data_IF_296543158177
#
_entry.id   IF_296543158177
#
_cell.length_a   1.000
_cell.length_b   1.000
_cell.length_c   1.000
_cell.angle_alpha   90.00
_cell.angle_beta   90.00
_cell.angle_gamma   90.00
#
_symmetry.space_group_name_H-M   'P 1'
#
loop_
_entity.id
_entity.type
_entity.pdbx_description
1 polymer ?
#
# COMPACT_ATOMS: atom_id res chain seq x y z
N UNK A 1 8.57 0.48 9.88
CA UNK A 1 9.00 1.75 9.86
C UNK A 1 10.10 1.98 8.42
N UNK A 2 10.79 1.08 7.71
CA UNK A 2 11.08 1.07 6.43
C UNK A 2 10.24 1.88 5.45
N UNK A 3 9.46 -0.28 5.14
CA UNK A 3 8.36 0.33 4.27
C UNK A 3 7.13 1.68 4.25
N UNK A 4 7.10 2.29 5.19
CA UNK A 4 6.10 4.00 5.52
C UNK A 4 6.98 4.48 4.82
N UNK A 5 9.14 4.75 4.95
CA UNK A 5 9.65 6.11 4.61
C UNK A 5 10.19 5.85 3.44
N UNK A 6 9.77 4.56 2.48
CA UNK A 6 9.79 4.08 1.28
C UNK A 6 8.96 4.63 0.36
N UNK A 7 7.81 4.05 0.99
CA UNK A 7 6.34 4.62 0.16
C UNK A 7 6.09 6.30 0.45
N UNK A 8 6.45 6.98 1.53
CA UNK A 8 5.99 8.69 1.68
C UNK A 8 7.37 9.12 0.47
N UNK A 9 8.87 8.47 0.63
CA UNK A 9 10.08 8.90 0.28
C UNK A 9 9.84 9.04 -1.88
N UNK A 10 8.97 8.18 -2.39
CA UNK A 10 8.22 7.26 -3.62
C UNK A 10 7.22 8.44 -3.62
N UNK A 11 6.44 8.81 -2.87
CA UNK A 11 4.97 9.60 -2.72
C UNK A 11 5.82 11.04 -3.51
N UNK A 12 6.60 11.43 -2.40
CA UNK A 12 6.73 12.79 -2.29
C UNK A 12 7.87 13.07 -3.94
N UNK A 13 8.70 12.00 -4.47
CA UNK A 13 9.31 12.14 -5.68
C UNK A 13 8.70 11.89 -6.99
N UNK A 14 7.72 11.34 -6.70
CA UNK A 14 6.07 11.46 -7.47
C UNK A 14 6.03 12.60 -7.48
N UNK A 15 5.21 12.88 -6.75
CA UNK A 15 4.66 14.62 -6.68
C UNK A 15 5.65 15.64 -7.50
N UNK A 16 7.08 15.60 -7.29
CA UNK A 16 7.99 16.32 -7.78
C UNK A 16 8.29 16.42 -9.18
N UNK A 17 8.31 15.05 -9.53
CA UNK A 17 8.13 14.69 -10.87
C UNK A 17 7.00 14.94 -11.99
N UNK A 18 5.80 15.29 -11.56
CA UNK A 18 4.67 15.27 -12.06
C UNK A 18 3.60 16.03 -11.03
N UNK A 19 3.83 17.53 -10.45
CA UNK A 19 3.10 18.03 -9.92
C UNK A 19 1.27 18.62 -9.85
N UNK A 20 0.76 18.27 -11.04
CA UNK A 20 -0.63 18.33 -12.06
C UNK A 20 -1.12 16.40 -11.14
N UNK A 21 -0.55 15.98 -11.09
CA UNK A 21 -0.87 14.42 -11.39
C UNK A 21 -0.98 13.99 -10.17
N UNK A 22 -1.87 13.05 -9.66
CA UNK A 22 -2.01 12.41 -8.18
C UNK A 22 -1.21 11.42 -8.52
N UNK A 23 -0.20 11.51 -7.50
CA UNK A 23 0.69 10.20 -7.54
C UNK A 23 -0.47 9.23 -6.67
N UNK A 24 0.37 7.73 -7.56
CA UNK A 24 -0.44 6.27 -6.99
C UNK A 24 0.69 5.76 -6.87
N UNK A 25 0.95 5.29 -5.46
CA UNK A 25 2.25 4.37 -5.01
C UNK A 25 1.18 3.43 -4.28
N UNK A 26 1.70 1.94 -4.12
CA UNK A 26 1.27 0.73 -4.22
C UNK A 26 2.11 0.05 -3.34
N UNK A 27 1.86 -0.09 -2.14
CA UNK A 27 3.07 -0.34 -0.64
C UNK A 27 2.38 -2.13 -0.47
N UNK A 28 3.75 -3.03 -0.80
CA UNK A 28 3.22 -3.74 1.09
C UNK A 28 3.91 -4.20 2.19
N UNK A 29 4.38 -2.78 2.05
CA UNK A 29 5.06 -2.76 4.16
C UNK A 29 4.66 -1.27 4.67
N UNK A 30 3.89 -1.26 5.52
CA UNK A 30 3.35 0.20 5.76
C UNK A 30 4.33 0.02 7.87
N UNK A 31 3.57 1.22 8.41
CA UNK A 31 3.36 1.44 9.50
C UNK A 31 2.02 2.56 9.90
N UNK A 32 1.60 2.90 11.01
CA UNK A 32 0.82 3.70 11.20
C UNK A 32 0.97 5.10 10.92
N UNK A 33 0.12 5.21 10.00
CA UNK A 33 -0.25 5.96 8.83
C UNK A 33 0.63 6.43 7.80
N UNK A 34 0.81 5.16 6.93
CA UNK A 34 1.36 4.43 5.94
C UNK A 34 0.38 5.02 4.64
N UNK A 35 -1.02 4.83 5.12
CA UNK A 35 -2.59 5.01 4.12
C UNK A 35 -2.38 6.83 3.41
N UNK A 36 -1.51 7.36 4.26
CA UNK A 36 -1.07 9.19 3.90
C UNK A 36 -0.69 9.27 2.32
N UNK A 37 0.48 7.70 1.93
CA UNK A 37 1.77 7.79 0.77
C UNK A 37 1.15 6.85 -0.06
N UNK A 38 0.51 5.37 0.12
CA UNK A 38 0.19 4.58 -0.11
C UNK A 38 -0.78 4.02 -0.05
N UNK A 39 -1.44 3.54 -1.46
CA UNK A 39 -2.34 1.93 -1.15
C UNK A 39 -1.85 0.87 -0.31
N UNK A 40 -2.13 -0.18 -0.06
CA UNK A 40 -1.77 -1.66 0.28
C UNK A 40 -2.39 -2.70 -0.24
N UNK A 41 -1.95 -3.83 -0.48
CA UNK A 41 -2.47 -5.33 -1.02
C UNK A 41 -1.63 -6.16 0.60
N UNK A 42 -2.99 -7.39 0.72
CA UNK A 42 -2.66 -8.14 1.62
C UNK A 42 -1.69 -9.31 1.12
N UNK A 43 -0.78 -8.85 0.31
CA UNK A 43 0.88 -9.70 0.34
C UNK A 43 0.64 -10.91 -0.98
N UNK A 44 1.59 -12.10 -1.20
CA UNK A 44 1.48 -12.60 -1.94
C UNK A 44 0.33 -13.92 -1.62
N UNK A 45 -1.08 -14.33 -2.24
CA UNK A 45 -2.17 -15.56 -2.04
C UNK A 45 -2.13 -16.25 -2.93
N UNK A 46 -2.94 -17.30 -2.75
CA UNK A 46 -2.80 -18.73 -3.63
C UNK A 46 -4.09 -18.75 -3.91
N UNK A 47 -4.66 -19.28 -5.26
CA UNK A 47 -5.71 -19.57 -5.62
C UNK A 47 -6.09 -20.66 -5.41
N UNK A 48 -7.01 -20.13 -4.01
CA UNK A 48 -7.78 -21.36 -3.03
C UNK A 48 -8.73 -20.42 -2.43
N UNK A 49 -10.02 -21.07 -2.31
CA UNK A 49 -11.30 -20.84 -1.10
C UNK A 49 -10.85 -20.23 -0.29
N UNK A 50 -9.76 -20.99 0.77
CA UNK A 50 -9.25 -20.45 2.12
C UNK A 50 -8.43 -19.14 1.83
N UNK A 51 -7.98 -18.62 1.02
CA UNK A 51 -6.97 -17.67 0.39
C UNK A 51 -8.09 -16.51 0.21
N UNK A 52 -9.47 -17.04 -0.84
CA UNK A 52 -10.54 -16.08 -0.88
C UNK A 52 -11.12 -15.98 -0.02
N UNK A 53 -11.67 -16.73 0.96
CA UNK A 53 -12.39 -16.08 2.11
C UNK A 53 -11.60 -15.33 3.32
N UNK A 54 -10.06 -15.84 3.54
CA UNK A 54 -9.24 -14.80 4.69
C UNK A 54 -9.18 -13.23 3.70
N UNK A 55 -9.40 -13.32 2.39
CA UNK A 55 -9.41 -11.94 2.24
C UNK A 55 -10.02 -10.50 2.54
N UNK A 56 -11.45 -11.04 3.18
CA UNK A 56 -12.27 -10.37 3.59
C UNK A 56 -11.99 -9.78 5.23
N UNK A 57 -11.48 -10.69 5.98
CA UNK A 57 -11.15 -10.22 7.34
C UNK A 57 -9.94 -9.38 7.14
N UNK A 58 -8.96 -9.68 6.11
CA UNK A 58 -7.79 -8.97 5.66
C UNK A 58 -7.73 -7.63 5.34
N UNK A 59 -8.64 -7.26 4.30
CA UNK A 59 -9.20 -5.90 3.86
C UNK A 59 -9.59 -5.27 5.24
N UNK A 60 -10.73 -5.59 5.74
CA UNK A 60 -11.36 -4.93 7.20
C UNK A 60 -10.12 -4.54 7.88
N UNK A 61 -9.31 -5.19 8.12
CA UNK A 61 -7.97 -5.23 9.20
C UNK A 61 -6.83 -3.60 8.55
N UNK A 62 -7.04 -3.35 7.50
CA UNK A 62 -6.03 -2.90 6.73
C UNK A 62 -5.90 -1.25 6.79
#
# INVERSE_FOLDING_TARGET
VYGMLMARSTFEGMKLAAEKVRPFVLTRAGYIGSQRYAATWTGDNLSTWEHLHMSIPMVLSL
#
